data_IF_539458310501
#
_entry.id   IF_539458310501
#
_cell.length_a   1.000
_cell.length_b   1.000
_cell.length_c   1.000
_cell.angle_alpha   90.00
_cell.angle_beta   90.00
_cell.angle_gamma   90.00
#
_symmetry.space_group_name_H-M   'P 1'
#
loop_
_entity.id
_entity.type
_entity.pdbx_description
1 polymer ?
#
# COMPACT_ATOMS: atom_id res chain seq x y z
N UNK A 1 -46.87 -9.24 34.17
CA UNK A 1 -46.90 -7.84 34.71
C UNK A 1 -47.61 -6.74 34.72
N UNK A 2 -47.91 -6.47 33.25
CA UNK A 2 -48.86 -5.42 33.19
C UNK A 2 -50.40 -5.03 34.28
N UNK A 3 -51.23 -6.28 34.37
CA UNK A 3 -52.02 -6.56 35.49
C UNK A 3 -52.36 -6.46 36.60
N UNK A 4 -50.49 -6.64 37.39
CA UNK A 4 -50.38 -6.99 38.41
C UNK A 4 -50.08 -5.08 38.62
N UNK A 5 -49.49 -4.62 37.47
CA UNK A 5 -49.47 -3.25 37.71
C UNK A 5 -50.46 -2.01 37.76
N UNK A 6 -51.55 -2.43 36.89
CA UNK A 6 -53.15 -2.09 37.25
C UNK A 6 -53.57 -1.95 38.46
N UNK A 7 -53.68 -3.38 38.98
CA UNK A 7 -53.62 -3.68 40.14
C UNK A 7 -52.97 -3.24 41.54
N UNK A 8 -52.30 -2.82 41.34
CA UNK A 8 -51.33 -1.66 42.29
C UNK A 8 -52.27 -0.81 42.31
N UNK A 9 -52.00 0.09 41.34
CA UNK A 9 -52.69 1.39 40.68
C UNK A 9 -53.77 1.61 41.67
N UNK A 10 -54.79 0.62 41.22
CA UNK A 10 -56.08 0.57 41.66
C UNK A 10 -55.91 0.23 43.07
N UNK A 11 -54.90 -0.77 43.67
CA UNK A 11 -55.39 -0.26 45.34
C UNK A 11 -54.15 0.65 45.91
N UNK A 12 -53.77 1.36 45.14
CA UNK A 12 -52.82 2.23 45.81
C UNK A 12 -53.84 3.60 45.89
N UNK A 13 -54.90 4.11 44.80
CA UNK A 13 -55.52 4.97 44.93
C UNK A 13 -56.71 4.87 46.17
N UNK A 14 -57.09 3.22 45.95
CA UNK A 14 -58.09 3.26 47.04
C UNK A 14 -57.46 3.06 48.59
N UNK A 15 -56.60 2.97 48.81
CA UNK A 15 -55.69 3.17 50.28
C UNK A 15 -55.62 4.83 50.64
N UNK A 16 -56.15 5.55 49.43
CA UNK A 16 -55.67 7.47 49.59
C UNK A 16 -56.91 7.37 50.18
N UNK A 17 -58.38 6.78 49.76
CA UNK A 17 -59.55 7.47 50.14
C UNK A 17 -60.51 6.80 50.69
N UNK A 18 -60.10 5.26 50.49
CA UNK A 18 -60.96 4.71 51.97
C UNK A 18 -60.53 4.21 52.95
N UNK A 19 -61.40 4.53 54.32
CA UNK A 19 -60.65 4.54 55.90
C UNK A 19 -60.99 3.20 56.28
N UNK A 20 -61.94 2.07 55.56
CA UNK A 20 -61.78 0.92 56.05
C UNK A 20 -60.86 0.06 55.35
N UNK A 21 -60.02 0.54 54.26
CA UNK A 21 -58.73 -0.49 53.61
C UNK A 21 -58.22 -1.19 54.35
N UNK A 22 -57.95 -2.61 53.89
CA UNK A 22 -57.31 -3.60 54.27
C UNK A 22 -55.81 -3.33 53.93
N UNK A 23 -54.30 -3.25 54.58
CA UNK A 23 -53.44 -3.42 53.96
C UNK A 23 -52.58 -4.86 53.57
N UNK A 24 -53.30 -5.45 54.09
CA UNK A 24 -52.56 -7.13 53.98
C UNK A 24 -53.28 -7.14 52.28
N UNK A 25 -53.79 -6.61 51.96
CA UNK A 25 -54.72 -6.81 50.55
C UNK A 25 -52.55 -6.48 49.20
N UNK A 26 -52.42 -5.26 49.89
CA UNK A 26 -51.30 -5.21 49.16
C UNK A 26 -50.34 -5.44 49.46
N UNK A 27 -49.75 -5.97 50.79
CA UNK A 27 -48.67 -7.03 51.19
C UNK A 27 -49.03 -8.10 50.23
N UNK A 28 -50.07 -9.35 49.86
CA UNK A 28 -50.14 -10.42 48.76
C UNK A 28 -49.52 -9.56 47.43
N UNK A 29 -50.39 -8.66 47.12
CA UNK A 29 -50.08 -8.30 45.44
C UNK A 29 -48.32 -7.82 45.85
N UNK A 30 -48.24 -7.63 46.17
CA UNK A 30 -46.21 -7.36 46.27
C UNK A 30 -45.68 -8.24 46.15
N UNK A 31 -46.05 -9.23 46.89
CA UNK A 31 -45.11 -10.60 47.45
C UNK A 31 -45.51 -11.58 45.96
N UNK A 32 -46.77 -11.17 45.02
CA UNK A 32 -46.95 -11.48 43.68
C UNK A 32 -45.91 -10.66 42.50
N UNK A 33 -45.77 -9.36 42.65
CA UNK A 33 -44.87 -8.80 42.00
C UNK A 33 -43.81 -9.23 42.09
N UNK A 34 -42.57 -9.57 43.45
CA UNK A 34 -42.18 -10.04 43.63
C UNK A 34 -41.28 -11.43 42.75
N UNK A 35 -42.38 -12.47 42.96
CA UNK A 35 -42.24 -13.51 42.23
C UNK A 35 -42.04 -13.50 41.30
N UNK A 36 -43.08 -12.82 40.58
CA UNK A 36 -42.97 -12.42 38.74
C UNK A 36 -41.54 -11.55 37.99
N UNK A 37 -41.66 -10.78 39.24
CA UNK A 37 -39.91 -10.05 38.84
C UNK A 37 -38.66 -11.31 38.44
N UNK A 38 -38.54 -11.88 39.50
CA UNK A 38 -37.60 -12.71 39.15
C UNK A 38 -37.84 -14.03 38.29
N UNK A 39 -39.01 -14.44 37.87
CA UNK A 39 -39.40 -15.27 37.02
C UNK A 39 -38.81 -14.32 35.57
N UNK A 40 -39.33 -13.45 35.55
CA UNK A 40 -39.04 -12.87 34.21
C UNK A 40 -37.33 -12.10 34.03
N UNK A 41 -36.86 -11.70 35.03
CA UNK A 41 -35.39 -11.78 35.32
C UNK A 41 -34.37 -12.70 34.87
N UNK A 42 -35.03 -14.20 35.75
CA UNK A 42 -34.45 -15.28 34.98
C UNK A 42 -34.47 -15.86 33.80
N UNK A 43 -35.79 -15.53 33.00
CA UNK A 43 -35.76 -15.76 31.72
C UNK A 43 -35.27 -14.50 30.44
N UNK A 44 -35.08 -13.22 30.84
CA UNK A 44 -34.25 -12.73 30.03
C UNK A 44 -32.80 -12.95 30.18
N UNK A 45 -32.28 -12.90 31.74
CA UNK A 45 -31.02 -13.63 32.02
C UNK A 45 -30.89 -15.35 30.96
N UNK A 46 -31.51 -16.17 31.00
CA UNK A 46 -31.36 -17.24 29.61
C UNK A 46 -31.15 -16.94 28.26
N UNK A 47 -32.12 -16.12 28.17
CA UNK A 47 -32.19 -15.41 27.06
C UNK A 47 -30.90 -14.73 26.76
N UNK A 48 -30.76 -13.67 26.98
CA UNK A 48 -29.17 -13.17 27.02
C UNK A 48 -28.18 -14.29 27.39
N UNK A 49 -27.88 -14.97 28.14
CA UNK A 49 -27.05 -16.53 27.53
C UNK A 49 -26.71 -16.98 26.69
N UNK A 50 -27.85 -17.66 25.98
CA UNK A 50 -28.13 -18.24 24.69
C UNK A 50 -27.74 -17.42 23.66
N UNK A 51 -28.28 -15.68 23.53
CA UNK A 51 -27.76 -14.62 22.66
C UNK A 51 -26.30 -14.53 22.34
N UNK A 52 -25.26 -14.43 23.49
CA UNK A 52 -24.30 -14.43 23.97
C UNK A 52 -23.59 -15.95 23.12
N UNK A 53 -23.60 -16.89 23.92
CA UNK A 53 -23.20 -18.06 23.41
C UNK A 53 -23.22 -17.93 21.84
N UNK A 54 -24.45 -17.61 21.20
CA UNK A 54 -25.00 -18.03 19.74
C UNK A 54 -23.70 -16.77 19.04
N UNK A 55 -23.78 -15.56 19.43
CA UNK A 55 -22.82 -14.53 19.15
C UNK A 55 -21.25 -14.79 19.67
N UNK A 56 -20.74 -15.53 20.49
CA UNK A 56 -19.56 -16.08 20.41
C UNK A 56 -19.60 -16.91 19.39
N UNK A 57 -20.18 -18.24 19.16
CA UNK A 57 -20.08 -19.16 18.06
C UNK A 57 -19.98 -18.65 16.56
N UNK A 58 -20.72 -17.49 16.26
CA UNK A 58 -20.65 -16.86 15.05
C UNK A 58 -19.35 -16.08 15.30
N UNK A 59 -18.95 -15.45 15.95
CA UNK A 59 -17.25 -14.63 16.42
C UNK A 59 -16.38 -15.87 15.64
N UNK A 60 -16.60 -16.45 16.54
CA UNK A 60 -15.59 -18.02 16.23
C UNK A 60 -15.37 -18.64 14.88
N UNK A 61 -16.61 -18.67 14.32
CA UNK A 61 -16.73 -19.30 12.70
C UNK A 61 -16.07 -17.78 11.86
N UNK A 62 -16.26 -16.80 12.17
CA UNK A 62 -15.89 -15.63 11.44
C UNK A 62 -14.27 -15.80 11.66
N UNK A 63 -13.93 -15.83 12.91
CA UNK A 63 -12.30 -16.02 13.01
C UNK A 63 -11.39 -17.13 12.01
N UNK A 64 -12.56 -18.04 12.52
CA UNK A 64 -11.78 -19.59 11.32
C UNK A 64 -11.91 -19.28 10.12
N UNK A 65 -12.83 -18.63 9.32
CA UNK A 65 -12.86 -18.21 8.24
C UNK A 65 -11.79 -17.22 8.00
N UNK A 66 -11.49 -16.17 8.71
CA UNK A 66 -10.04 -15.25 8.71
C UNK A 66 -9.02 -15.95 8.42
N UNK A 67 -8.80 -17.24 9.31
CA UNK A 67 -7.88 -17.60 9.02
C UNK A 67 -7.36 -18.44 8.04
N UNK A 68 -8.72 -19.06 7.65
CA UNK A 68 -8.52 -19.63 6.35
C UNK A 68 -8.07 -19.05 4.95
N UNK A 69 -8.36 -17.79 5.08
CA UNK A 69 -8.68 -16.74 3.89
C UNK A 69 -7.34 -16.04 3.90
N UNK A 70 -6.54 -15.69 5.17
CA UNK A 70 -4.88 -15.76 5.32
C UNK A 70 -4.21 -16.42 5.31
N UNK A 71 -3.99 -17.73 4.99
CA UNK A 71 -3.65 -19.36 5.18
C UNK A 71 -3.27 -19.04 3.39
N UNK A 72 -4.25 -19.16 2.97
CA UNK A 72 -4.59 -19.85 1.20
C UNK A 72 -4.30 -18.70 0.75
N UNK A 73 -4.08 -17.05 1.21
CA UNK A 73 -3.47 -15.61 0.73
C UNK A 73 -1.67 -16.25 1.11
N UNK A 74 -1.36 -16.34 2.27
CA UNK A 74 -0.08 -16.41 2.06
C UNK A 74 0.89 -17.22 1.54
N UNK A 75 -0.09 -18.47 1.34
CA UNK A 75 0.60 -19.77 0.34
C UNK A 75 0.24 -19.16 -0.50
N UNK A 76 -0.57 -18.25 -1.20
CA UNK A 76 -0.07 -17.90 -2.81
C UNK A 76 1.21 -16.89 -2.96
N UNK A 77 1.32 -15.90 -2.05
CA UNK A 77 2.53 -15.18 -1.66
C UNK A 77 4.00 -16.17 -2.12
N UNK A 78 3.66 -17.36 -1.23
CA UNK A 78 4.83 -17.91 -1.31
C UNK A 78 5.25 -18.58 -2.21
N UNK A 79 4.11 -19.38 -2.94
CA UNK A 79 4.31 -19.76 -4.13
C UNK A 79 5.18 -18.83 -5.66
N UNK A 80 4.21 -17.76 -5.19
CA UNK A 80 4.71 -16.13 -6.18
C UNK A 80 6.49 -16.28 -5.83
N UNK A 81 6.56 -15.99 -4.13
CA UNK A 81 7.99 -15.46 -4.35
C UNK A 81 9.28 -16.75 -5.26
N UNK A 82 8.49 -18.14 -4.79
CA UNK A 82 9.43 -18.83 -5.28
C UNK A 82 9.70 -18.87 -6.39
N UNK A 83 8.47 -18.69 -7.73
CA UNK A 83 8.26 -18.30 -8.59
C UNK A 83 9.37 -17.03 -9.09
N UNK A 84 9.53 -16.04 -9.00
CA UNK A 84 10.01 -14.94 -9.11
C UNK A 84 11.65 -15.29 -8.58
N UNK A 85 12.10 -15.82 -7.35
CA UNK A 85 13.26 -16.06 -7.18
C UNK A 85 13.69 -17.57 -8.20
N UNK A 86 13.51 -18.26 -8.80
CA UNK A 86 13.44 -19.09 -9.60
C UNK A 86 13.92 -18.29 -10.98
N UNK A 87 12.81 -17.43 -11.39
CA UNK A 87 12.88 -16.93 -12.51
C UNK A 87 14.10 -16.13 -12.54
N UNK A 88 14.12 -15.24 -11.54
CA UNK A 88 15.02 -14.06 -11.50
C UNK A 88 16.98 -14.96 -11.40
N UNK A 89 16.52 -15.92 -10.63
CA UNK A 89 17.65 -16.37 -10.66
C UNK A 89 18.63 -16.88 -12.01
N UNK A 90 17.50 -17.65 -12.97
CA UNK A 90 17.37 -18.15 -14.11
C UNK A 90 17.65 -16.69 -15.21
N UNK A 91 17.51 -15.89 -15.01
CA UNK A 91 17.85 -14.55 -16.09
C UNK A 91 19.12 -14.24 -15.91
N UNK A 92 19.34 -13.67 -14.54
CA UNK A 92 20.48 -13.74 -14.44
C UNK A 92 21.76 -14.73 -14.56
N UNK A 93 21.15 -16.21 -14.83
CA UNK A 93 22.59 -17.02 -15.08
C UNK A 93 22.85 -16.72 -16.44
N UNK A 94 21.78 -16.08 -17.33
CA UNK A 94 21.44 -16.30 -18.84
C UNK A 94 22.42 -15.33 -18.53
N UNK A 95 22.49 -14.04 -18.41
CA UNK A 95 22.90 -12.98 -18.71
C UNK A 95 24.22 -12.90 -17.89
N UNK A 96 24.78 -13.85 -17.36
CA UNK A 96 26.38 -14.09 -16.90
C UNK A 96 26.66 -14.76 -17.96
N UNK A 97 26.28 -16.22 -18.69
CA UNK A 97 26.76 -16.78 -19.78
C UNK A 97 26.75 -15.93 -20.80
N UNK A 98 25.86 -13.99 -21.14
CA UNK A 98 26.07 -14.14 -22.36
C UNK A 98 27.34 -12.82 -22.23
N UNK A 99 27.24 -12.38 -21.07
CA UNK A 99 28.52 -11.52 -20.36
C UNK A 99 30.16 -12.04 -20.71
N UNK A 100 30.07 -13.69 -20.28
CA UNK A 100 31.17 -14.07 -20.46
C UNK A 100 31.29 -14.62 -21.63
N UNK A 101 30.61 -14.71 -22.61
CA UNK A 101 31.04 -14.95 -24.33
C UNK A 101 31.35 -13.44 -24.65
N UNK A 102 30.61 -12.77 -24.57
CA UNK A 102 31.37 -11.35 -24.88
C UNK A 102 32.84 -10.93 -24.29
N UNK A 103 32.83 -11.24 -23.06
CA UNK A 103 34.23 -11.31 -22.79
C UNK A 103 35.38 -11.92 -23.39
N UNK A 104 34.87 -13.48 -23.27
CA UNK A 104 35.78 -14.20 -24.25
C UNK A 104 36.09 -13.46 -26.01
N UNK A 105 35.35 -13.32 -26.56
CA UNK A 105 35.24 -12.69 -27.83
C UNK A 105 36.04 -11.07 -27.76
N UNK A 106 35.83 -10.23 -26.44
CA UNK A 106 36.78 -9.20 -26.60
C UNK A 106 37.86 -9.49 -26.16
N UNK A 107 38.10 -10.59 -25.46
CA UNK A 107 39.50 -10.96 -25.52
C UNK A 107 40.30 -11.83 -26.43
N UNK A 108 39.71 -12.47 -27.56
CA UNK A 108 40.17 -12.88 -28.89
C UNK A 108 40.46 -11.44 -29.81
N UNK A 109 39.40 -10.65 -29.95
CA UNK A 109 39.44 -9.36 -30.99
C UNK A 109 40.79 -8.95 -30.37
N UNK A 110 41.03 -8.39 -29.33
CA UNK A 110 41.58 -7.67 -28.27
C UNK A 110 43.49 -8.63 -28.75
N UNK A 111 43.69 -9.52 -28.83
CA UNK A 111 44.68 -10.40 -29.40
C UNK A 111 44.56 -10.46 -30.94
N UNK A 112 43.93 -10.43 -31.63
CA UNK A 112 43.81 -10.15 -33.17
C UNK A 112 44.35 -8.79 -33.82
N UNK A 113 44.01 -7.50 -32.72
CA UNK A 113 43.88 -6.41 -32.91
C UNK A 113 45.58 -6.03 -32.60
N UNK A 114 46.00 -6.46 -31.51
CA UNK A 114 47.53 -6.38 -31.42
C UNK A 114 48.81 -7.10 -32.32
N UNK A 115 48.27 -8.55 -33.01
CA UNK A 115 48.98 -8.70 -33.71
C UNK A 115 48.80 -8.27 -34.92
N UNK A 116 48.08 -7.20 -35.54
CA UNK A 116 47.60 -6.26 -36.97
C UNK A 116 48.23 -5.03 -36.41
N UNK A 117 47.85 -4.70 -35.35
CA UNK A 117 48.66 -3.66 -34.55
C UNK A 117 50.63 -3.24 -35.14
N UNK A 118 51.28 -4.64 -35.30
CA UNK A 118 52.59 -4.64 -35.93
C UNK A 118 52.96 -3.71 -37.15
N UNK A 119 51.37 -3.47 -38.12
CA UNK A 119 51.78 -2.53 -38.37
C UNK A 119 51.41 -0.36 -37.83
N UNK A 120 52.33 0.27 -38.39
CA UNK A 120 52.53 1.49 -37.92
C UNK A 120 51.78 2.14 -38.42
N UNK A 121 50.32 2.45 -37.96
CA UNK A 121 49.05 3.27 -38.56
C UNK A 121 48.48 4.07 -37.18
N UNK A 122 49.04 5.32 -37.21
CA UNK A 122 48.54 6.33 -36.13
C UNK A 122 47.08 6.63 -35.96
N UNK A 123 46.41 5.72 -35.07
CA UNK A 123 44.71 5.66 -34.79
C UNK A 123 44.83 7.41 -33.96
N UNK A 124 43.69 8.20 -34.83
CA UNK A 124 43.93 9.11 -33.76
C UNK A 124 42.44 8.49 -32.96
N UNK A 125 42.62 8.34 -32.04
CA UNK A 125 40.99 7.51 -31.17
C UNK A 125 39.62 8.65 -31.18
N UNK A 126 39.00 8.52 -31.55
CA UNK A 126 37.81 9.70 -31.13
C UNK A 126 37.45 8.81 -29.67
N UNK A 127 36.93 10.13 -28.74
CA UNK A 127 36.90 10.16 -27.24
C UNK A 127 35.27 9.99 -27.57
N UNK A 128 34.80 9.11 -27.25
CA UNK A 128 32.67 9.41 -26.92
C UNK A 128 32.77 9.57 -25.60
N UNK A 129 31.59 10.73 -25.23
CA UNK A 129 31.17 10.96 -23.79
C UNK A 129 29.59 11.30 -23.87
N UNK A 130 29.16 10.00 -22.81
CA UNK A 130 27.87 9.11 -22.59
C UNK A 130 27.40 10.40 -21.57
N UNK A 131 26.21 10.77 -21.16
CA UNK A 131 25.94 11.23 -20.44
C UNK A 131 24.70 10.39 -19.76
N UNK A 132 24.79 9.92 -18.84
CA UNK A 132 23.15 9.53 -18.12
C UNK A 132 22.74 10.09 -16.94
N UNK A 133 21.51 10.24 -16.60
CA UNK A 133 21.19 11.28 -15.03
C UNK A 133 19.17 11.37 -15.03
N UNK A 134 19.63 12.78 -14.31
CA UNK A 134 18.15 13.37 -14.37
C UNK A 134 18.25 14.47 -14.74
N UNK A 135 17.51 15.05 -14.32
CA UNK A 135 16.75 16.96 -15.27
C UNK A 135 18.42 17.49 -15.18
N UNK A 136 18.90 17.67 -13.97
CA UNK A 136 20.35 17.84 -13.56
C UNK A 136 21.17 18.06 -15.11
N UNK A 137 21.22 17.07 -15.56
CA UNK A 137 22.26 16.24 -16.94
C UNK A 137 20.88 16.43 -17.66
N UNK A 138 20.44 16.65 -18.15
CA UNK A 138 19.22 16.78 -19.38
C UNK A 138 19.26 17.70 -20.41
N UNK A 139 19.40 17.96 -21.44
CA UNK A 139 19.93 18.57 -22.51
C UNK A 139 18.59 19.74 -23.03
N UNK A 140 17.59 19.06 -22.71
CA UNK A 140 16.58 19.24 -23.75
C UNK A 140 15.63 17.75 -24.30
N UNK A 141 16.19 17.10 -23.35
CA UNK A 141 15.62 15.32 -24.12
C UNK A 141 14.22 15.41 -23.41
N UNK A 142 13.89 15.82 -22.48
CA UNK A 142 12.02 15.67 -22.06
C UNK A 142 11.26 16.16 -23.02
N UNK A 143 11.58 17.24 -24.39
CA UNK A 143 10.49 17.49 -25.30
C UNK A 143 10.07 16.21 -26.19
N UNK A 144 10.84 15.07 -26.07
CA UNK A 144 10.45 13.78 -26.70
C UNK A 144 9.83 12.67 -25.79
N UNK A 145 9.89 12.82 -24.34
CA UNK A 145 9.27 11.87 -23.51
C UNK A 145 7.65 12.30 -23.43
N UNK A 146 6.91 13.84 -23.25
CA UNK A 146 5.86 13.94 -23.25
C UNK A 146 5.23 13.97 -23.94
N UNK A 147 3.60 13.53 -24.25
CA UNK A 147 2.78 13.85 -25.45
C UNK A 147 2.89 15.59 -25.86
N UNK A 148 2.89 15.69 -26.96
CA UNK A 148 2.45 16.87 -27.97
C UNK A 148 1.61 17.28 -27.15
N UNK A 149 1.88 19.22 -27.19
CA UNK A 149 0.80 19.96 -26.10
C UNK A 149 1.14 19.85 -24.36
N UNK A 150 1.73 19.11 -23.87
CA UNK A 150 1.93 19.28 -22.56
C UNK A 150 3.13 20.06 -21.77
N UNK A 151 2.26 20.95 -21.28
CA UNK A 151 3.07 22.42 -20.59
C UNK A 151 4.79 21.46 -19.66
N UNK A 152 5.42 22.02 -20.34
CA UNK A 152 6.83 21.31 -20.03
C UNK A 152 7.82 22.54 -19.61
N UNK A 153 7.88 23.50 -18.02
CA UNK A 153 8.51 24.22 -17.61
C UNK A 153 10.08 24.62 -17.82
N UNK A 154 10.64 23.55 -18.46
CA UNK A 154 12.17 24.09 -18.74
C UNK A 154 12.22 24.80 -20.64
N UNK A 155 10.95 24.70 -21.06
CA UNK A 155 11.11 25.37 -22.04
C UNK A 155 10.23 27.16 -22.09
N UNK A 156 10.40 27.56 -20.41
CA UNK A 156 9.24 28.76 -20.45
C UNK A 156 10.79 29.10 -19.57
N UNK A 157 10.09 30.52 -19.47
CA UNK A 157 10.92 31.35 -18.39
C UNK A 157 10.51 30.99 -16.39
N UNK A 158 11.76 31.23 -16.24
CA UNK A 158 13.04 31.53 -15.97
C UNK A 158 14.27 30.91 -16.77
N UNK A 159 13.77 30.18 -17.46
CA UNK A 159 15.28 29.18 -18.09
C UNK A 159 15.39 29.78 -18.98
N UNK A 160 16.83 29.17 -19.21
CA UNK A 160 17.54 29.96 -20.67
C UNK A 160 17.24 31.58 -20.62
N UNK A 161 17.38 32.48 -19.74
CA UNK A 161 17.24 33.80 -19.54
C UNK A 161 18.32 34.27 -19.66
N UNK A 162 19.57 34.21 -18.86
CA UNK A 162 20.91 34.61 -18.72
C UNK A 162 21.73 33.66 -19.95
N UNK A 163 21.59 32.56 -19.97
CA UNK A 163 22.39 31.54 -21.26
C UNK A 163 21.48 30.39 -21.76
N UNK A 164 21.02 30.19 -22.55
CA UNK A 164 21.07 31.07 -24.37
C UNK A 164 20.44 32.24 -24.91
N UNK A 165 19.96 32.76 -23.48
CA UNK A 165 18.81 34.24 -23.80
C UNK A 165 17.51 33.10 -24.81
N UNK A 166 17.10 32.40 -24.64
CA UNK A 166 16.01 31.36 -24.75
C UNK A 166 15.71 30.27 -24.29
N UNK A 167 14.97 29.43 -23.74
CA UNK A 167 14.58 28.36 -22.99
C UNK A 167 15.01 27.04 -24.04
N UNK A 168 15.64 26.34 -23.55
CA UNK A 168 16.50 25.08 -24.48
C UNK A 168 15.88 23.53 -23.93
N UNK A 169 15.12 24.14 -22.65
CA UNK A 169 14.36 22.69 -22.19
C UNK A 169 15.13 22.05 -21.41
N UNK A 170 16.26 22.97 -20.77
CA UNK A 170 17.49 22.45 -19.76
C UNK A 170 16.72 23.10 -18.53
N UNK A 171 16.63 22.65 -17.28
CA UNK A 171 16.21 22.97 -16.02
C UNK A 171 17.08 23.86 -15.32
N UNK A 172 18.00 25.20 -16.22
CA UNK A 172 19.45 25.62 -16.14
C UNK A 172 18.79 27.29 -16.46
N UNK A 173 19.37 27.97 -15.69
CA UNK A 173 19.22 29.75 -16.68
C UNK A 173 20.85 29.84 -17.33
N UNK A 174 21.56 28.45 -17.71
CA UNK A 174 23.00 28.59 -18.52
C UNK A 174 23.41 27.22 -18.38
N UNK A 175 24.81 26.78 -18.76
CA UNK A 175 24.96 25.42 -19.19
C UNK A 175 24.71 24.27 -18.14
N UNK A 176 24.85 23.03 -18.39
CA UNK A 176 24.73 22.02 -17.30
C UNK A 176 26.12 21.41 -16.94
N UNK A 177 25.95 20.79 -16.21
CA UNK A 177 27.29 20.48 -15.32
C UNK A 177 28.09 19.69 -16.87
N UNK A 178 27.34 18.87 -17.62
CA UNK A 178 28.30 17.98 -19.05
C UNK A 178 28.84 19.09 -19.83
N UNK A 179 28.29 20.40 -20.27
CA UNK A 179 28.80 21.62 -20.99
C UNK A 179 30.31 21.57 -20.43
N UNK A 180 30.31 22.18 -19.16
CA UNK A 180 31.62 22.15 -18.75
C UNK A 180 32.80 21.07 -18.50
N UNK A 181 32.48 19.79 -18.53
CA UNK A 181 32.87 18.54 -19.03
C UNK A 181 33.43 18.20 -20.33
N UNK A 182 32.25 18.12 -21.11
CA UNK A 182 32.84 18.14 -22.64
C UNK A 182 33.67 18.89 -23.17
N UNK A 183 34.04 20.65 -22.53
CA UNK A 183 34.64 21.50 -22.83
C UNK A 183 35.89 21.11 -22.78
N UNK A 184 36.48 20.12 -21.82
CA UNK A 184 37.67 19.88 -21.33
C UNK A 184 38.06 18.72 -22.06
N UNK A 185 37.08 17.89 -22.43
CA UNK A 185 37.68 16.30 -23.50
C UNK A 185 37.83 16.74 -24.79
N UNK A 186 36.56 17.63 -25.14
CA UNK A 186 37.40 18.04 -26.48
C UNK A 186 37.87 19.30 -26.81
N UNK A 187 39.38 18.96 -27.44
CA UNK A 187 40.35 20.46 -27.15
C UNK A 187 40.13 20.08 -28.42
#
# INVERSE_FOLDING_TARGET
MEALISQFTFLSDQACYDKAFDPSTIEDLINLFEVEAYKSWAAMELEHQNEVQQAEIEMKQAEDYLDSVMESAMDEFRQFEEEMERTSKKEMEELVETAERARKMGKLMDKAASVASISPFTCYADYYFFIFGDSLYDVGNNQYLVEPGRYISAYHKPYGTTFFNHATGRFSDGRAPPDFIGKKIVV
#
